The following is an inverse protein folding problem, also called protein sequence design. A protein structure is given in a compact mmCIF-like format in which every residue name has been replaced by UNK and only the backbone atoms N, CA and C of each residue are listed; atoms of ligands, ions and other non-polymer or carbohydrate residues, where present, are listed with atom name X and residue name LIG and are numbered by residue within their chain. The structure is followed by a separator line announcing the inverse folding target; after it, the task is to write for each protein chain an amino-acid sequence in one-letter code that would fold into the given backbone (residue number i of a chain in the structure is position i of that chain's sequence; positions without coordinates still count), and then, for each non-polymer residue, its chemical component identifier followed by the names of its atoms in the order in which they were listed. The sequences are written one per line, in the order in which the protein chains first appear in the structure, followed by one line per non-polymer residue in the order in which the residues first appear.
data_IF_213014815933
#
_entry.id   IF_213014815933
#
_cell.length_a   1.000
_cell.length_b   1.000
_cell.length_c   1.000
_cell.angle_alpha   90.00
_cell.angle_beta   90.00
_cell.angle_gamma   90.00
#
_symmetry.space_group_name_H-M   'P 1'
#
loop_
_entity.id
_entity.type
_entity.pdbx_description
1 polymer ?
#
# COMPACT_ATOMS: atom_id res chain seq x y z
N UNK A 1 -5.15 3.60 -7.98
CA UNK A 1 -3.94 3.92 -8.44
C UNK A 1 -3.03 2.93 -7.33
N UNK A 2 -2.50 2.32 -7.84
CA UNK A 2 -1.49 1.40 -7.09
C UNK A 2 0.11 2.55 -7.15
N UNK A 3 1.14 2.72 -6.31
CA UNK A 3 2.21 2.81 -6.17
C UNK A 3 2.69 2.41 -5.08
N UNK A 4 3.88 1.04 -5.37
CA UNK A 4 4.66 0.91 -4.65
C UNK A 4 6.26 0.93 -4.82
N UNK A 5 7.27 0.77 -3.89
CA UNK A 5 8.45 1.58 -4.15
C UNK A 5 9.62 0.28 -3.36
N UNK A 6 10.18 -0.23 -3.82
CA UNK A 6 11.35 -0.68 -3.35
C UNK A 6 12.49 -0.48 -2.74
N UNK A 7 12.82 0.05 -1.91
CA UNK A 7 14.23 0.68 -1.28
C UNK A 7 15.33 -0.31 -0.84
N UNK A 8 16.23 -1.16 -1.44
CA UNK A 8 17.23 -2.01 -0.30
C UNK A 8 18.17 -0.83 0.57
N UNK A 9 17.83 -0.79 1.69
CA UNK A 9 18.71 0.12 2.42
C UNK A 9 19.68 -0.98 2.62
N UNK A 10 19.97 -1.94 2.84
CA UNK A 10 20.94 -2.60 2.89
C UNK A 10 20.95 -3.66 2.54
N UNK A 11 21.77 -4.69 2.22
CA UNK A 11 21.70 -5.81 1.99
C UNK A 11 21.16 -7.13 3.03
N UNK A 12 20.57 -6.90 4.08
CA UNK A 12 20.29 -7.51 4.85
C UNK A 12 18.79 -7.00 5.22
N UNK A 13 18.34 -5.31 4.64
CA UNK A 13 17.31 -4.96 5.49
C UNK A 13 16.37 -4.23 3.56
N UNK A 14 15.30 -4.53 3.33
CA UNK A 14 14.29 -4.58 2.25
C UNK A 14 13.31 -3.67 2.66
N UNK A 15 13.07 -2.21 2.15
CA UNK A 15 11.39 -1.73 3.01
C UNK A 15 10.86 -1.46 1.61
N UNK A 16 9.74 -1.33 1.15
CA UNK A 16 8.78 -1.70 0.32
C UNK A 16 7.41 -1.01 1.00
N UNK A 17 7.61 1.03 0.89
CA UNK A 17 6.29 1.49 0.65
C UNK A 17 5.38 1.10 0.08
N UNK A 18 4.13 0.83 0.00
CA UNK A 18 2.87 0.63 -0.86
C UNK A 18 1.76 1.75 -0.56
N UNK A 19 1.38 2.49 -1.61
CA UNK A 19 0.37 3.47 -1.30
C UNK A 19 -0.53 3.16 -2.53
N UNK A 20 -1.83 2.47 -2.13
CA UNK A 20 -3.06 2.05 -2.73
C UNK A 20 -3.98 3.09 -2.51
N UNK A 21 -4.76 3.82 -3.82
CA UNK A 21 -5.83 4.73 -3.71
C UNK A 21 -6.74 4.03 -4.19
N UNK A 22 -7.58 3.77 -3.49
CA UNK A 22 -8.93 2.77 -3.73
C UNK A 22 -9.99 3.69 -4.02
N UNK A 23 -10.25 3.97 -5.36
CA UNK A 23 -11.93 4.85 -5.85
C UNK A 23 -13.09 3.50 -6.06
N UNK A 24 -13.92 3.89 -4.33
CA UNK A 24 -15.44 3.20 -4.76
C UNK A 24 -14.85 1.68 -4.49
N UNK A 25 -14.10 1.35 -3.37
CA UNK A 25 -14.32 0.08 -2.92
C UNK A 25 -15.29 -0.83 -2.64
N UNK A 26 -16.89 0.12 -3.51
CA UNK A 26 -18.19 -0.61 -2.82
C UNK A 26 -19.10 -0.96 -3.49
N UNK A 27 -18.83 -2.01 -3.72
CA UNK A 27 -19.63 -3.19 -4.50
C UNK A 27 -20.79 -3.20 -3.38
N UNK A 28 -21.72 -2.31 -2.82
CA UNK A 28 -22.84 -1.77 -2.26
C UNK A 28 -23.62 -0.98 -2.56
N UNK A 29 -24.44 -0.81 -3.48
CA UNK A 29 -25.76 0.04 -4.06
C UNK A 29 -26.47 0.34 -2.39
N UNK A 30 -25.85 2.06 -2.40
CA UNK A 30 -27.10 2.60 -1.37
C UNK A 30 -25.89 3.39 -0.26
N UNK A 31 -24.43 3.35 -0.32
CA UNK A 31 -23.69 4.21 0.65
C UNK A 31 -22.74 4.59 -0.41
N UNK A 32 -22.81 6.47 -0.18
CA UNK A 32 -21.21 6.93 -0.50
C UNK A 32 -20.02 6.29 0.12
N UNK A 33 -19.21 5.23 -0.16
CA UNK A 33 -18.33 4.92 0.87
C UNK A 33 -16.77 5.91 -0.14
N UNK A 34 -16.62 6.76 0.43
CA UNK A 34 -15.47 7.96 0.01
C UNK A 34 -14.27 7.04 -0.03
N UNK A 35 -13.80 7.65 -1.27
CA UNK A 35 -12.06 7.23 -1.58
C UNK A 35 -10.80 6.85 -0.47
N UNK A 36 -10.94 5.72 -0.30
CA UNK A 36 -10.02 4.95 0.42
C UNK A 36 -8.38 5.26 -0.05
N UNK A 37 -7.50 6.14 0.85
CA UNK A 37 -6.29 5.75 0.50
C UNK A 37 -5.63 4.98 1.90
N UNK A 38 -4.90 4.18 1.45
CA UNK A 38 -4.35 2.97 1.57
C UNK A 38 -2.86 2.93 1.92
N UNK A 39 -2.56 2.57 2.59
CA UNK A 39 -0.75 3.34 3.08
C UNK A 39 -0.13 1.72 4.08
N UNK A 40 0.66 1.32 2.80
CA UNK A 40 1.16 0.19 3.71
C UNK A 40 2.75 0.76 3.42
N UNK A 41 4.00 -0.41 4.42
CA UNK A 41 4.95 -0.04 4.18
C UNK A 41 5.38 -1.66 5.28
N UNK A 42 6.24 -2.45 4.14
CA UNK A 42 6.39 -3.99 4.19
C UNK A 42 8.10 -3.54 4.74
N UNK A 43 8.81 -4.38 5.63
CA UNK A 43 10.00 -4.06 6.25
C UNK A 43 10.20 -5.30 6.12
N UNK A 44 11.45 -6.27 5.20
CA UNK A 44 11.88 -7.44 5.32
C UNK A 44 13.83 -7.87 6.01
N UNK A 45 14.07 -8.32 6.79
CA UNK A 45 15.08 -8.22 7.38
C UNK A 45 15.87 -9.60 6.84
N UNK A 46 17.01 -9.86 6.75
CA UNK A 46 16.96 -10.99 6.45
C UNK A 46 18.78 -11.15 7.16
N UNK A 47 19.10 -12.36 8.32
CA UNK A 47 20.12 -12.67 9.17
C UNK A 47 20.60 -13.87 8.98
#
# INVERSE_FOLDING_TARGET
MELSYGYQATPWLNLRPDVQYIIEPGAFSGTDIDNALVVGLQVKASF
#
